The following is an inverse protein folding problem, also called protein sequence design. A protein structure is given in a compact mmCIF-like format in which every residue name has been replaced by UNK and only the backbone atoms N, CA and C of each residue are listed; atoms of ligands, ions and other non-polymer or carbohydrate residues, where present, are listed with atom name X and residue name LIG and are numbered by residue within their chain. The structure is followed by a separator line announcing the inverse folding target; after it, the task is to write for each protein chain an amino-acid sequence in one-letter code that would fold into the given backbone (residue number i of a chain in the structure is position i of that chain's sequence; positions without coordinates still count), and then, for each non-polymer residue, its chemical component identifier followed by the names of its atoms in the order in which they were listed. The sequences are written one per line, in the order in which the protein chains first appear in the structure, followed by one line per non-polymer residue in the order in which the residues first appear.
data_IF_586852202939
#
_entry.id   IF_586852202939
#
_cell.length_a   1.000
_cell.length_b   1.000
_cell.length_c   1.000
_cell.angle_alpha   90.00
_cell.angle_beta   90.00
_cell.angle_gamma   90.00
#
_symmetry.space_group_name_H-M   'P 1'
#
loop_
_entity.id
_entity.type
_entity.pdbx_description
1 polymer ?
#
# COMPACT_ATOMS: atom_id res chain seq x y z
N UNK A 1 -0.25 0.39 4.74
CA UNK A 1 -1.71 1.13 4.38
C UNK A 1 -1.32 2.23 3.84
N UNK A 2 -1.44 3.01 2.93
CA UNK A 2 -1.52 4.28 2.58
C UNK A 2 -2.42 5.47 2.59
N UNK A 3 -2.62 6.66 3.37
CA UNK A 3 -3.55 7.44 3.49
C UNK A 3 -3.22 8.46 2.83
N UNK A 4 -3.87 9.27 2.26
CA UNK A 4 -3.68 11.10 1.35
C UNK A 4 -4.76 12.03 1.94
N UNK A 5 -5.01 12.94 1.84
CA UNK A 5 -5.62 14.17 1.76
C UNK A 5 -6.55 14.00 3.42
N UNK A 6 -7.76 14.31 3.31
CA UNK A 6 -8.48 14.21 4.20
C UNK A 6 -8.15 13.12 4.96
N UNK A 7 -7.84 12.13 4.47
CA UNK A 7 -7.54 10.54 5.03
C UNK A 7 -6.55 10.10 5.90
N UNK A 8 -5.53 11.38 5.93
CA UNK A 8 -4.31 11.62 6.91
C UNK A 8 -4.95 12.13 8.55
N UNK A 9 -6.24 12.50 8.98
CA UNK A 9 -6.87 12.54 9.88
C UNK A 9 -7.42 11.71 11.08
N UNK A 10 -7.12 10.48 9.97
CA UNK A 10 -7.58 9.30 10.65
C UNK A 10 -6.65 8.63 11.63
N UNK A 11 -5.25 9.46 11.44
CA UNK A 11 -4.36 8.47 12.15
C UNK A 11 -3.24 9.99 13.05
N UNK A 12 -4.03 10.95 13.57
CA UNK A 12 -3.67 11.98 14.36
C UNK A 12 -3.77 11.17 15.81
N UNK A 13 -4.39 10.28 16.13
CA UNK A 13 -3.81 9.47 17.58
C UNK A 13 -2.64 8.81 17.03
N UNK A 14 -1.94 9.11 18.21
CA UNK A 14 -0.60 8.17 18.45
C UNK A 14 0.50 7.44 18.33
N UNK A 15 -0.58 6.27 17.58
CA UNK A 15 -0.06 5.23 16.86
C UNK A 15 -0.16 5.08 15.44
N UNK A 16 0.68 5.38 14.71
CA UNK A 16 0.30 4.66 12.96
C UNK A 16 0.79 3.29 12.85
N UNK A 17 0.82 2.51 13.53
CA UNK A 17 0.92 1.00 13.87
C UNK A 17 -0.73 0.76 14.14
N UNK A 18 -1.34 0.34 13.66
CA UNK A 18 -2.64 -0.30 13.98
C UNK A 18 -1.80 -1.72 14.36
N UNK A 19 -2.10 -2.25 15.10
CA UNK A 19 -1.82 -3.80 15.49
C UNK A 19 -1.16 -5.15 14.35
N UNK A 20 -0.37 -4.32 14.27
CA UNK A 20 1.38 -4.75 12.80
C UNK A 20 0.52 -4.46 11.60
N UNK A 21 0.13 -3.33 11.09
CA UNK A 21 -0.53 -2.73 10.23
C UNK A 21 0.40 -1.16 10.61
N UNK A 22 1.53 -0.89 9.32
CA UNK A 22 2.33 0.02 9.17
C UNK A 22 1.49 0.78 8.19
N UNK A 23 1.36 2.03 9.04
CA UNK A 23 0.12 3.53 7.70
C UNK A 23 1.59 3.86 7.31
N UNK A 24 1.19 4.68 6.19
CA UNK A 24 2.11 5.63 5.68
C UNK A 24 1.56 6.58 5.25
N UNK A 25 1.83 7.80 5.29
CA UNK A 25 0.91 9.16 5.15
C UNK A 25 1.68 9.52 3.73
N UNK A 26 0.75 9.67 2.46
CA UNK A 26 1.04 10.52 1.61
C UNK A 26 0.95 11.94 1.43
N UNK A 27 2.16 12.49 1.11
CA UNK A 27 2.61 14.09 1.04
C UNK A 27 2.20 14.95 -0.35
N UNK A 28 1.71 14.03 -1.42
CA UNK A 28 1.15 13.56 -2.26
C UNK A 28 0.24 13.05 -2.75
N UNK A 29 -0.16 12.24 -3.92
CA UNK A 29 -0.51 11.18 -4.19
C UNK A 29 -0.12 10.21 -3.62
N UNK A 30 -1.05 9.46 -3.58
CA UNK A 30 -1.28 8.15 -2.77
C UNK A 30 -0.56 7.20 -3.66
N UNK A 31 -0.74 6.95 -4.71
CA UNK A 31 -0.34 6.02 -5.83
C UNK A 31 1.39 6.51 -6.25
N UNK A 32 2.02 7.80 -6.37
CA UNK A 32 3.40 7.80 -6.23
C UNK A 32 4.09 7.22 -4.36
N UNK A 33 3.08 7.14 -3.57
CA UNK A 33 3.52 6.76 -2.00
C UNK A 33 3.53 5.19 -2.20
N UNK A 34 2.45 4.71 -2.94
CA UNK A 34 2.22 3.30 -3.23
C UNK A 34 3.96 2.50 -3.56
N UNK A 35 4.08 3.36 -4.94
CA UNK A 35 5.03 2.68 -5.68
C UNK A 35 7.03 3.04 -5.11
N UNK A 36 6.65 4.36 -4.27
CA UNK A 36 8.09 4.75 -3.80
C UNK A 36 8.25 2.89 -2.33
N UNK A 37 7.11 2.72 -1.80
CA UNK A 37 6.99 1.95 -0.58
C UNK A 37 7.30 0.66 -1.31
N UNK A 38 6.74 0.18 -2.39
CA UNK A 38 7.08 -0.87 -3.20
C UNK A 38 8.36 -1.07 -3.49
N UNK A 39 8.97 -0.04 -4.23
CA UNK A 39 10.19 -0.24 -4.40
C UNK A 39 11.56 0.00 -3.55
N UNK A 40 11.06 0.65 -2.57
CA UNK A 40 12.03 0.32 -1.46
C UNK A 40 12.49 -1.02 -0.95
N UNK A 41 10.88 -1.95 -0.95
CA UNK A 41 10.76 -3.03 -0.08
C UNK A 41 11.30 -3.94 -1.08
N UNK A 42 11.60 -3.74 -2.27
CA UNK A 42 11.97 -4.86 -3.51
C UNK A 42 13.64 -4.38 -2.94
N UNK A 43 14.12 -2.88 -2.99
CA UNK A 43 15.77 -2.58 -3.15
C UNK A 43 16.25 -3.22 -1.30
N UNK A 44 15.31 -3.44 -0.70
CA UNK A 44 15.73 -3.67 0.85
C UNK A 44 15.65 -5.30 0.94
N UNK A 45 15.19 -6.01 -0.13
CA UNK A 45 14.97 -7.39 -0.16
C UNK A 45 14.29 -7.62 -1.69
N UNK A 46 15.67 -8.29 -2.57
CA UNK A 46 14.78 -8.37 -4.03
C UNK A 46 13.96 -9.66 -3.83
N UNK A 47 14.02 -10.68 -3.03
CA UNK A 47 13.14 -11.89 -2.92
C UNK A 47 11.58 -11.78 -2.13
N UNK A 48 11.72 -10.65 -1.57
CA UNK A 48 10.54 -10.56 -0.96
C UNK A 48 9.09 -10.27 -1.85
N UNK A 49 8.22 -10.95 -1.65
CA UNK A 49 6.95 -11.32 -2.04
C UNK A 49 6.34 -9.92 -1.43
N UNK A 50 5.46 -9.37 -2.67
CA UNK A 50 4.71 -8.20 -2.20
C UNK A 50 3.49 -7.91 -2.82
N UNK A 51 2.52 -7.83 -1.84
CA UNK A 51 0.74 -7.81 -3.33
C UNK A 51 0.69 -6.88 -2.77
N UNK A 52 0.06 -5.66 -4.01
CA UNK A 52 -0.81 -4.36 -3.67
C UNK A 52 -2.20 -4.82 -4.03
N UNK A 53 -2.80 -4.23 -3.67
CA UNK A 53 -4.98 -4.72 -3.23
C UNK A 53 -4.70 -2.69 -4.12
N UNK A 54 -5.39 -2.94 -5.42
CA UNK A 54 -5.75 -2.13 -5.77
C UNK A 54 -7.00 -2.31 -7.04
N UNK A 55 -7.78 -1.40 -7.37
CA UNK A 55 -8.94 -1.68 -8.29
C UNK A 55 -8.03 -0.34 -9.36
N UNK A 56 -7.29 0.12 -9.38
CA UNK A 56 -6.38 1.19 -10.35
C UNK A 56 -5.95 0.25 -11.37
N UNK A 57 -6.23 0.64 -12.63
CA UNK A 57 -5.13 -0.36 -13.58
C UNK A 57 -3.93 0.59 -13.47
N UNK A 58 -4.19 1.88 -14.00
CA UNK A 58 -2.63 2.32 -14.05
C UNK A 58 -1.76 2.22 -12.59
N UNK A 59 -1.95 2.26 -11.54
CA UNK A 59 -1.08 1.71 -10.58
C UNK A 59 -0.87 0.42 -10.46
N UNK A 60 -1.17 -0.28 -11.29
CA UNK A 60 -1.07 -2.03 -11.19
C UNK A 60 -0.17 -2.24 -12.06
N UNK A 61 0.26 -1.42 -13.48
CA UNK A 61 1.12 -1.53 -14.68
C UNK A 61 2.55 -1.04 -13.63
N UNK A 62 2.59 0.20 -12.75
CA UNK A 62 3.55 0.48 -12.03
C UNK A 62 4.25 -0.24 -11.22
N UNK A 63 3.32 -0.88 -9.80
CA UNK A 63 3.91 -1.68 -9.19
C UNK A 63 4.36 -2.93 -9.66
N UNK A 64 3.99 -3.30 -10.97
CA UNK A 64 4.15 -4.57 -11.44
C UNK A 64 5.11 -4.49 -11.76
N UNK A 65 5.41 -3.60 -12.57
CA UNK A 65 6.94 -3.36 -12.66
C UNK A 65 8.48 -3.45 -11.99
N UNK A 66 7.83 -3.60 -10.85
CA UNK A 66 8.49 -3.73 -9.52
C UNK A 66 8.70 -5.48 -9.26
N UNK A 67 8.15 -6.11 -9.71
CA UNK A 67 7.81 -7.23 -9.48
C UNK A 67 6.19 -7.55 -8.40
N UNK A 68 5.98 -6.81 -8.17
CA UNK A 68 4.41 -6.62 -7.30
C UNK A 68 3.34 -7.61 -7.90
N UNK A 69 2.91 -8.46 -6.84
CA UNK A 69 1.57 -9.12 -7.53
C UNK A 69 0.74 -8.02 -7.30
N UNK A 70 -0.82 -7.73 -8.17
CA UNK A 70 -1.80 -6.91 -7.93
C UNK A 70 -3.05 -8.11 -7.78
N UNK A 71 -3.96 -7.73 -6.70
CA UNK A 71 -5.26 -7.66 -6.74
C UNK A 71 -6.09 -7.02 -6.48
N UNK A 72 -7.40 -7.34 -6.62
CA UNK A 72 -8.78 -6.21 -6.27
C UNK A 72 -9.32 -6.25 -4.68
N UNK A 73 -9.60 -4.89 -4.22
CA UNK A 73 -10.17 -4.47 -3.25
C UNK A 73 -10.66 -5.81 -2.52
N UNK A 74 -11.85 -6.45 -2.99
CA UNK A 74 -12.13 -7.64 -2.91
C UNK A 74 -11.84 -9.05 -2.15
N UNK A 75 -10.29 -9.24 -2.63
CA UNK A 75 -9.25 -9.66 -2.12
C UNK A 75 -9.46 -10.00 -0.49
N UNK A 76 -9.05 -8.68 -0.04
CA UNK A 76 -8.93 -7.87 1.21
C UNK A 76 -9.94 -8.12 1.80
N UNK A 77 -11.24 -7.51 1.21
CA UNK A 77 -12.52 -7.81 2.06
C UNK A 77 -13.07 -9.10 2.58
N UNK A 78 -12.59 -9.92 1.65
CA UNK A 78 -12.80 -11.92 2.15
C UNK A 78 -11.72 -12.24 3.41
N UNK A 79 -10.66 -11.62 3.41
CA UNK A 79 -9.69 -11.96 4.58
C UNK A 79 -10.09 -11.31 5.70
N UNK A 80 -10.63 -10.11 5.91
CA UNK A 80 -11.09 -9.18 7.10
C UNK A 80 -12.00 -9.74 8.04
N UNK A 81 -13.31 -10.15 7.21
CA UNK A 81 -14.36 -10.60 7.50
C UNK A 81 -14.30 -12.49 7.49
N UNK A 82 -13.64 -13.16 7.72
CA UNK A 82 -12.82 -14.62 8.19
C UNK A 82 -12.34 -14.44 9.67
#
# INVERSE_FOLDING_TARGET
MVLEGAARAAVESDKPDLQGVRVVLADGSGDDAIVGVVAAAVEEDNNRQITVVTADRGLRERVEAYGATTVGPRWLWDRIES
#
